data_IF_869110074470
#
_entry.id   IF_869110074470
#
_cell.length_a   1.000
_cell.length_b   1.000
_cell.length_c   1.000
_cell.angle_alpha   90.00
_cell.angle_beta   90.00
_cell.angle_gamma   90.00
#
_symmetry.space_group_name_H-M   'P 1'
#
loop_
_entity.id
_entity.type
_entity.pdbx_description
1 polymer ?
#
# COMPACT_ATOMS: atom_id res chain seq x y z
N UNK A 1 -10.07 -6.33 6.30
CA UNK A 1 -8.90 -5.38 5.48
C UNK A 1 -7.95 -4.98 7.15
N UNK A 2 -6.89 -4.70 6.50
CA UNK A 2 -5.54 -4.40 7.46
C UNK A 2 -5.60 -2.71 7.21
N UNK A 3 -5.29 -2.02 7.63
CA UNK A 3 -4.73 -0.77 8.17
C UNK A 3 -3.48 0.13 7.58
N UNK A 4 -3.58 0.62 6.50
CA UNK A 4 -2.72 1.08 5.86
C UNK A 4 -2.47 2.64 6.13
N UNK A 5 -3.42 2.99 6.94
CA UNK A 5 -4.39 4.42 6.36
C UNK A 5 -3.19 5.62 7.21
N UNK A 6 -2.58 4.80 8.27
CA UNK A 6 -1.69 5.48 9.56
C UNK A 6 -0.65 6.14 8.64
N UNK A 7 -0.22 5.60 7.41
CA UNK A 7 0.99 5.53 6.60
C UNK A 7 0.56 6.53 5.53
N UNK A 8 -0.67 6.56 4.74
CA UNK A 8 -1.47 7.09 4.04
C UNK A 8 -0.98 8.48 4.44
N UNK A 9 -1.38 8.86 6.08
CA UNK A 9 -2.04 10.28 6.34
C UNK A 9 -0.58 11.12 6.89
N UNK A 10 0.86 9.66 7.64
CA UNK A 10 1.76 10.21 7.06
C UNK A 10 2.50 10.98 6.04
N UNK A 11 2.10 10.32 5.24
CA UNK A 11 2.59 10.54 3.37
C UNK A 11 1.90 12.00 3.08
N UNK A 12 0.82 11.92 3.42
CA UNK A 12 0.26 12.93 2.72
C UNK A 12 0.18 14.05 4.21
N UNK A 13 0.74 14.40 5.21
CA UNK A 13 1.58 14.90 5.87
C UNK A 13 2.86 15.63 5.47
N UNK A 14 3.80 14.80 5.27
CA UNK A 14 4.88 15.28 4.56
C UNK A 14 5.00 15.92 3.39
N UNK A 15 3.79 15.75 2.39
CA UNK A 15 3.80 16.11 1.04
C UNK A 15 2.88 17.98 1.31
N UNK A 16 1.61 17.50 2.04
CA UNK A 16 1.23 19.38 2.52
C UNK A 16 2.44 20.09 3.10
N UNK A 17 3.13 19.47 3.78
CA UNK A 17 4.43 20.63 4.48
C UNK A 17 5.74 21.05 3.50
N UNK A 18 6.16 19.58 2.92
CA UNK A 18 6.64 20.73 1.39
C UNK A 18 6.09 21.00 0.59
N UNK A 19 4.81 21.04 0.38
CA UNK A 19 4.11 21.79 -0.50
C UNK A 19 3.82 23.02 -0.63
N UNK A 20 3.61 23.75 1.19
CA UNK A 20 3.04 24.62 2.02
C UNK A 20 1.55 24.79 2.17
N UNK A 21 0.73 23.64 1.91
CA UNK A 21 -0.56 23.36 1.63
C UNK A 21 -1.47 22.62 2.87
N UNK A 22 -2.42 22.72 2.79
CA UNK A 22 -2.95 21.92 4.09
C UNK A 22 -3.47 20.56 3.51
N UNK A 23 -3.74 19.45 4.67
CA UNK A 23 -3.53 18.15 4.19
C UNK A 23 -4.67 17.33 3.68
N UNK A 24 -6.17 18.20 3.91
CA UNK A 24 -6.72 17.74 2.63
C UNK A 24 -6.93 18.35 1.09
N UNK A 25 -6.07 19.10 0.56
CA UNK A 25 -5.37 19.77 -0.44
C UNK A 25 -5.13 18.49 -1.01
N UNK A 26 -4.60 17.81 -0.48
CA UNK A 26 -3.39 16.31 -0.80
C UNK A 26 -4.35 15.12 -0.86
N UNK A 27 -4.68 14.91 -2.50
CA UNK A 27 -5.23 13.04 -2.70
C UNK A 27 -4.85 12.08 -3.39
N UNK A 28 -4.85 11.42 -3.36
CA UNK A 28 -4.64 10.23 -4.89
C UNK A 28 -3.03 9.55 -4.10
N UNK A 29 -2.66 9.35 -2.57
CA UNK A 29 -1.40 9.11 -2.03
C UNK A 29 -1.74 7.27 -2.01
N UNK A 30 -1.08 6.70 -2.61
CA UNK A 30 -1.20 5.00 -2.22
C UNK A 30 0.12 4.78 -1.30
N UNK A 31 -0.06 4.38 -0.66
CA UNK A 31 0.61 3.14 0.34
C UNK A 31 0.52 1.69 -0.54
N UNK A 32 1.50 0.90 -1.26
CA UNK A 32 1.54 -0.37 -1.50
C UNK A 32 2.40 -1.31 -0.66
N UNK A 33 1.69 -2.52 -0.77
CA UNK A 33 2.40 -3.84 -0.03
C UNK A 33 1.91 -4.09 1.31
N UNK A 34 3.01 -4.24 2.26
CA UNK A 34 2.66 -4.71 3.42
C UNK A 34 2.75 -3.39 4.56
N UNK A 35 1.89 -3.32 5.71
CA UNK A 35 1.99 -2.54 6.59
C UNK A 35 3.58 -3.15 7.57
N UNK A 36 4.97 -2.26 6.72
CA UNK A 36 5.87 -2.60 7.21
C UNK A 36 6.83 -1.76 6.98
N UNK A 37 8.45 -1.87 7.12
CA UNK A 37 9.16 -0.78 6.99
C UNK A 37 9.37 -1.65 5.30
N UNK A 38 9.06 -2.27 4.54
CA UNK A 38 8.64 -2.66 3.43
C UNK A 38 8.15 -1.93 1.98
N UNK A 39 6.84 -1.45 3.40
CA UNK A 39 5.58 -0.60 2.44
C UNK A 39 5.80 0.61 1.37
N UNK A 40 5.16 0.92 0.53
CA UNK A 40 5.42 1.78 -0.38
C UNK A 40 4.62 2.57 -1.01
N UNK A 41 5.80 4.19 0.04
CA UNK A 41 4.20 5.25 -0.23
C UNK A 41 4.33 5.71 -1.85
N UNK A 42 3.45 5.62 -2.52
CA UNK A 42 3.60 6.21 -3.91
C UNK A 42 2.58 7.51 -3.99
N UNK A 43 3.27 8.28 -4.79
CA UNK A 43 2.89 9.56 -5.27
C UNK A 43 2.56 9.57 -6.84
N UNK A 44 2.82 8.68 -7.22
CA UNK A 44 2.55 8.81 -8.83
C UNK A 44 1.63 9.07 -9.52
N UNK A 45 0.55 9.17 -8.40
CA UNK A 45 -1.13 9.44 -8.97
C UNK A 45 -1.08 10.28 -7.84
N UNK A 46 -1.02 10.85 -7.31
CA UNK A 46 -1.25 11.54 -5.91
C UNK A 46 -1.78 13.20 -6.09
N UNK A 47 -2.26 13.85 -5.86
CA UNK A 47 -2.29 15.16 -6.26
C UNK A 47 -2.29 16.08 -4.71
N UNK A 48 -1.75 17.44 -5.87
CA UNK A 48 -1.90 18.23 -4.42
C UNK A 48 -2.16 19.90 -4.92
N UNK A 49 -3.63 20.27 -4.51
CA UNK A 49 -4.70 20.95 -4.60
C UNK A 49 -4.63 20.95 -6.43
N UNK A 50 -5.12 19.50 -6.95
CA UNK A 50 -5.97 18.81 -7.78
C UNK A 50 -4.67 18.54 -9.28
N UNK A 51 -2.74 19.51 -9.28
CA UNK A 51 -2.32 19.28 -9.39
C UNK A 51 -1.22 17.89 -9.59
N UNK A 52 -0.31 17.24 -10.69
CA UNK A 52 0.39 16.09 -9.72
C UNK A 52 1.00 16.40 -8.71
N UNK A 53 1.22 15.75 -7.76
CA UNK A 53 2.31 15.89 -6.75
C UNK A 53 3.78 15.54 -7.38
N UNK A 54 3.88 15.08 -8.43
CA UNK A 54 5.39 14.86 -8.58
C UNK A 54 5.63 16.06 -9.42
N UNK A 55 5.00 17.30 -10.02
CA UNK A 55 5.25 18.40 -10.98
C UNK A 55 5.28 19.81 -9.21
N UNK A 56 4.61 19.25 -8.38
CA UNK A 56 4.19 20.50 -7.54
C UNK A 56 5.45 20.34 -6.36
N UNK A 57 5.83 18.90 -6.00
CA UNK A 57 7.08 19.09 -5.60
C UNK A 57 8.65 19.02 -6.34
N UNK A 58 8.53 18.47 -7.42
CA UNK A 58 9.66 18.53 -8.43
C UNK A 58 10.84 18.24 -7.62
N UNK A 59 10.93 17.39 -6.68
CA UNK A 59 12.30 16.72 -6.29
C UNK A 59 12.11 15.28 -5.81
N UNK A 60 12.98 14.39 -7.06
CA UNK A 60 12.66 13.07 -7.37
C UNK A 60 13.64 12.23 -5.90
N UNK A 61 14.80 13.36 -5.81
CA UNK A 61 15.58 13.30 -4.40
C UNK A 61 14.97 13.60 -3.12
N UNK A 62 14.46 14.00 -3.14
CA UNK A 62 13.39 13.81 -1.54
C UNK A 62 12.86 12.93 -1.95
N UNK A 63 11.94 12.49 -2.58
CA UNK A 63 11.36 11.45 -2.71
C UNK A 63 10.81 10.56 -2.76
N UNK A 64 12.52 9.78 -3.29
CA UNK A 64 13.16 8.81 -3.13
C UNK A 64 13.89 8.35 -1.77
N UNK A 65 14.43 9.42 -1.34
CA UNK A 65 15.64 9.51 -0.44
C UNK A 65 14.93 9.77 0.94
N UNK A 66 14.17 10.90 0.92
CA UNK A 66 14.06 11.69 2.04
C UNK A 66 12.35 10.75 2.30
N UNK A 67 11.33 11.21 1.40
CA UNK A 67 9.82 10.82 2.30
C UNK A 67 9.36 9.36 2.00
N UNK A 68 9.89 8.47 0.91
CA UNK A 68 9.88 6.97 1.27
C UNK A 68 10.30 6.60 2.70
N UNK A 69 11.68 6.92 2.92
CA UNK A 69 12.25 6.06 4.10
C UNK A 69 11.96 6.66 5.40
N UNK A 70 11.16 7.92 5.45
CA UNK A 70 10.56 8.82 6.34
C UNK A 70 9.73 8.19 7.19
N UNK A 71 8.75 7.87 5.79
CA UNK A 71 7.50 6.99 6.10
C UNK A 71 7.61 5.92 6.81
N UNK A 72 8.39 5.16 6.32
CA UNK A 72 8.80 3.55 6.19
C UNK A 72 9.11 3.54 8.00
N UNK A 73 10.15 4.15 8.26
CA UNK A 73 10.54 4.65 9.60
C UNK A 73 10.23 5.27 10.42
N UNK A 74 8.88 6.09 10.32
CA UNK A 74 7.98 7.08 11.22
C UNK A 74 7.96 6.36 12.30
N UNK A 75 7.48 4.63 12.69
CA UNK A 75 7.09 4.18 13.94
C UNK A 75 8.63 4.36 14.85
N UNK A 76 9.58 3.87 14.41
CA UNK A 76 10.90 3.63 15.20
C UNK A 76 10.75 5.44 15.61
N UNK A 77 10.86 6.41 14.71
CA UNK A 77 11.30 7.64 15.15
C UNK A 77 10.44 8.03 16.49
N UNK A 78 9.60 8.01 15.98
CA UNK A 78 8.12 8.29 17.18
C UNK A 78 8.32 7.90 18.74
N UNK A 79 9.09 6.12 18.70
CA UNK A 79 9.16 5.83 19.83
C UNK A 79 10.31 6.33 20.38
N UNK A 80 11.43 6.59 19.38
CA UNK A 80 12.85 7.36 20.10
C UNK A 80 12.93 8.56 20.29
N UNK A 81 11.93 9.30 20.38
CA UNK A 81 11.42 10.91 20.36
C UNK A 81 10.55 10.82 21.84
N UNK A 82 9.80 9.91 22.03
CA UNK A 82 8.92 10.04 23.13
C UNK A 82 9.13 9.23 24.25
N UNK A 83 9.98 7.93 23.69
CA UNK A 83 9.63 6.78 24.63
C UNK A 83 8.17 5.50 24.73
N UNK A 84 7.18 6.42 23.80
CA UNK A 84 6.11 4.98 23.80
C UNK A 84 5.96 5.34 22.04
N UNK A 85 5.21 4.20 21.80
CA UNK A 85 4.28 3.94 20.53
C UNK A 85 3.54 5.01 19.89
N UNK A 86 3.18 5.26 19.10
CA UNK A 86 2.23 6.21 18.54
C UNK A 86 0.69 6.01 18.17
N UNK A 87 0.44 5.67 19.73
CA UNK A 87 -1.14 5.25 20.27
C UNK A 87 -2.08 5.98 19.45
N UNK A 88 -1.67 7.16 20.10
CA UNK A 88 -2.55 8.52 19.56
C UNK A 88 -3.25 8.52 17.90
N UNK A 89 -2.16 8.75 17.68
CA UNK A 89 -2.14 8.89 15.87
C UNK A 89 -2.69 7.21 15.13
N UNK A 90 -2.17 6.48 15.92
CA UNK A 90 -2.59 5.02 15.08
C UNK A 90 -4.39 4.88 15.97
N UNK A 91 -4.67 5.42 16.55
CA UNK A 91 -6.13 5.31 16.90
C UNK A 91 -7.40 6.73 15.90
N UNK A 92 -6.50 7.66 15.71
CA UNK A 92 -7.23 8.70 15.26
C UNK A 92 -7.01 7.95 13.04
N UNK A 93 -6.08 7.03 13.28
CA UNK A 93 -6.07 6.64 11.62
C UNK A 93 -7.03 5.64 11.63
N UNK A 94 -7.52 4.77 12.86
CA UNK A 94 -8.49 3.61 12.74
C UNK A 94 -9.97 4.92 12.80
N UNK A 95 -10.04 5.78 13.84
CA UNK A 95 -11.25 6.65 13.36
C UNK A 95 -11.41 6.84 12.16
N UNK A 96 -10.13 7.26 11.46
CA UNK A 96 -10.58 8.10 9.81
C UNK A 96 -10.70 6.76 9.29
N UNK A 97 -10.44 5.68 9.00
CA UNK A 97 -10.44 4.38 8.54
C UNK A 97 -11.78 3.78 8.44
N UNK A 98 -12.39 4.00 9.88
CA UNK A 98 -13.57 3.07 10.07
C UNK A 98 -14.85 4.24 9.49
N UNK A 99 -14.75 5.17 9.47
CA UNK A 99 -15.40 6.80 9.05
C UNK A 99 -15.45 6.64 7.36
N UNK A 100 -14.69 6.48 7.02
CA UNK A 100 -13.94 6.74 5.37
C UNK A 100 -14.72 5.43 4.96
N UNK A 101 -14.64 4.24 5.13
CA UNK A 101 -15.25 3.11 4.76
C UNK A 101 -16.60 2.93 5.03
N UNK A 102 -17.01 3.40 6.72
CA UNK A 102 -19.20 3.68 6.27
C UNK A 102 -19.40 3.96 6.03
N UNK A 103 -18.79 5.44 6.02
CA UNK A 103 -19.48 6.77 5.21
C UNK A 103 -19.38 6.76 3.88
N UNK A 104 -18.03 6.91 3.80
CA UNK A 104 -17.67 6.73 2.13
C UNK A 104 -16.86 8.50 2.16
N UNK A 105 -16.10 7.77 0.35
CA UNK A 105 -15.53 9.43 0.68
C UNK A 105 -15.33 10.31 -0.54
N UNK A 106 -16.42 10.05 -1.10
CA UNK A 106 -16.52 10.15 -2.50
C UNK A 106 -15.38 9.84 -3.67
N UNK A 107 -15.07 10.52 -4.21
CA UNK A 107 -13.75 10.34 -5.28
C UNK A 107 -12.04 9.77 -4.56
N UNK A 108 -12.17 10.57 -3.38
CA UNK A 108 -10.66 10.40 -2.65
C UNK A 108 -10.29 8.36 -2.46
N UNK A 109 -8.96 8.83 -2.46
CA UNK A 109 -8.59 7.28 -2.51
C UNK A 109 -7.92 7.16 -0.90
N UNK A 110 -8.16 5.39 -0.73
CA UNK A 110 -7.48 5.21 0.30
C UNK A 110 -6.55 4.10 0.16
N UNK A 111 -5.93 3.54 0.99
CA UNK A 111 -4.66 2.98 0.64
C UNK A 111 -5.02 1.94 2.14
N UNK A 112 -5.53 0.46 1.36
CA UNK A 112 -6.38 -0.87 2.73
C UNK A 112 -5.59 -1.91 2.32
N UNK A 113 -5.54 -2.70 2.99
CA UNK A 113 -4.64 -4.07 2.58
C UNK A 113 -6.00 -4.83 2.78
N UNK A 114 -6.30 -5.50 1.40
CA UNK A 114 -7.61 -6.65 1.20
C UNK A 114 -6.73 -7.40 0.59
N UNK A 115 -7.29 -8.96 0.34
CA UNK A 115 -7.10 -9.77 -0.55
C UNK A 115 -6.52 -9.67 -1.85
N UNK A 116 -5.22 -9.82 -2.14
CA UNK A 116 -5.53 -10.02 -3.91
C UNK A 116 -5.85 -10.34 -4.60
N UNK A 117 -6.79 -9.94 -5.88
CA UNK A 117 -7.45 -10.42 -7.07
C UNK A 117 -6.60 -10.98 -7.98
N UNK A 118 -5.72 -10.76 -8.06
CA UNK A 118 -4.45 -10.80 -8.89
C UNK A 118 -4.09 -9.48 -9.62
N UNK A 119 -4.62 -8.46 -9.58
CA UNK A 119 -4.30 -6.91 -10.15
C UNK A 119 -3.05 -6.56 -10.13
N UNK A 120 -2.30 -6.27 -10.46
CA UNK A 120 -0.63 -5.66 -10.40
C UNK A 120 0.28 -6.88 -10.35
N UNK A 121 -0.15 -7.60 -10.72
CA UNK A 121 0.79 -8.84 -11.15
C UNK A 121 1.19 -9.13 -8.92
N UNK A 122 0.05 -8.95 -8.65
CA UNK A 122 0.20 -9.43 -6.73
C UNK A 122 -0.46 -10.82 -6.69
N UNK A 123 0.13 -12.05 -5.93
CA UNK A 123 -0.35 -13.22 -5.67
C UNK A 123 -1.48 -13.00 -5.29
N UNK A 124 -2.60 -13.65 -6.06
CA UNK A 124 -4.43 -13.87 -5.44
C UNK A 124 -4.14 -14.24 -4.04
N UNK A 125 -5.05 -14.26 -3.40
CA UNK A 125 -4.97 -13.94 -2.04
C UNK A 125 -4.36 -13.71 -0.94
N UNK A 126 -3.21 -12.81 -0.91
CA UNK A 126 -2.03 -12.61 -0.73
C UNK A 126 -2.86 -10.69 0.13
N UNK A 127 -2.86 -10.55 1.18
CA UNK A 127 -3.10 -9.09 2.03
C UNK A 127 -2.51 -8.26 1.40
N UNK A 128 -2.55 -7.66 1.03
CA UNK A 128 -1.72 -6.54 0.14
C UNK A 128 -2.08 -5.35 0.26
N UNK A 129 -1.90 -4.44 0.69
CA UNK A 129 -2.24 -2.55 0.37
C UNK A 129 -2.12 -2.32 -1.15
N UNK A 130 -3.63 -1.85 -1.06
CA UNK A 130 -4.26 -1.37 -2.63
C UNK A 130 -4.50 0.00 -2.62
N UNK A 131 -4.78 1.20 -3.42
CA UNK A 131 -5.85 2.24 -3.52
C UNK A 131 -7.17 2.01 -4.04
N UNK A 132 -8.14 1.72 -2.94
CA UNK A 132 -9.57 1.74 -2.98
C UNK A 132 -10.21 3.15 -2.78
N UNK A 133 -11.34 2.90 -3.65
CA UNK A 133 -12.43 4.18 -3.04
C UNK A 133 -13.37 3.80 -2.16
N UNK A 134 -14.07 4.18 -1.31
CA UNK A 134 -15.41 3.76 -0.27
C UNK A 134 -16.67 4.58 -0.31
N UNK A 135 -17.45 3.84 -1.11
CA UNK A 135 -18.57 4.53 -1.54
C UNK A 135 -19.42 4.30 -0.37
N UNK A 136 -19.13 3.65 0.80
CA UNK A 136 -19.48 3.40 1.82
C UNK A 136 -20.37 2.12 2.33
N UNK A 137 -19.96 1.50 3.74
CA UNK A 137 -19.67 0.16 3.14
C UNK A 137 -19.48 -0.79 2.83
N UNK A 138 -18.53 -0.78 1.70
CA UNK A 138 -17.70 -1.25 1.01
C UNK A 138 -16.36 -0.28 -0.04
N UNK A 139 -15.89 -1.12 -0.35
CA UNK A 139 -14.84 -0.56 -1.21
C UNK A 139 -14.66 -1.20 -2.63
N UNK A 140 -14.23 -0.53 -3.52
CA UNK A 140 -13.93 -0.61 -4.88
C UNK A 140 -12.70 -0.34 -5.17
N UNK A 141 -11.68 -1.41 -5.43
CA UNK A 141 -10.21 -1.62 -5.61
C UNK A 141 -10.28 -0.22 -6.93
N UNK A 142 -9.52 0.34 -6.92
CA UNK A 142 -8.59 1.12 -8.43
C UNK A 142 -7.92 0.16 -8.89
N UNK A 143 -8.18 0.34 -9.97
CA UNK A 143 -7.91 -0.68 -11.83
C UNK A 143 -7.26 -0.20 -12.48
N UNK A 144 -6.10 -0.42 -13.08
CA UNK A 144 -5.45 0.32 -14.52
C UNK A 144 -4.55 1.22 -14.02
N UNK A 145 -4.25 1.24 -12.78
CA UNK A 145 -2.89 2.09 -13.04
C UNK A 145 -1.74 1.96 -13.55
N UNK A 146 -0.84 2.83 -14.45
CA UNK A 146 0.28 2.64 -14.75
C UNK A 146 1.01 2.45 -13.93
N UNK A 147 1.96 1.42 -13.69
CA UNK A 147 3.55 1.11 -12.60
C UNK A 147 4.38 1.27 -13.69
N UNK A 148 5.59 2.33 -12.94
CA UNK A 148 6.59 2.58 -13.40
C UNK A 148 7.69 1.63 -13.06
N UNK A 149 8.89 1.64 -13.73
CA UNK A 149 9.88 0.28 -12.93
C UNK A 149 10.79 0.35 -11.73
N UNK A 150 10.61 1.83 -11.03
CA UNK A 150 10.93 2.07 -9.67
C UNK A 150 9.65 1.59 -9.08
N UNK A 151 8.17 2.03 -9.20
CA UNK A 151 7.31 1.74 -8.36
C UNK A 151 7.32 -0.10 -8.44
N UNK A 152 7.20 -0.70 -9.77
CA UNK A 152 7.48 -2.05 -9.66
C UNK A 152 8.22 -2.70 -8.36
N UNK A 153 9.34 -2.21 -8.52
CA UNK A 153 10.82 -2.96 -7.67
C UNK A 153 10.04 -2.70 -6.30
N UNK A 154 9.80 -1.84 -5.96
CA UNK A 154 9.03 -1.46 -4.42
C UNK A 154 7.90 -2.44 -4.17
N UNK A 155 7.03 -2.29 -5.08
CA UNK A 155 5.78 -3.14 -4.74
C UNK A 155 6.60 -4.53 -5.02
N UNK A 156 7.40 -5.16 -5.58
CA UNK A 156 7.43 -6.48 -5.44
C UNK A 156 8.54 -6.65 -4.05
N UNK A 157 9.41 -6.10 -3.30
CA UNK A 157 10.30 -5.92 -1.79
C UNK A 157 9.43 -6.18 -1.29
N UNK A 158 8.06 -5.49 -1.34
CA UNK A 158 6.92 -5.42 0.16
C UNK A 158 6.25 -7.01 -0.50
N UNK A 159 5.52 -7.17 -1.84
CA UNK A 159 5.58 -8.39 -1.82
C UNK A 159 6.18 -9.52 -1.78
N UNK A 160 7.80 -9.92 -1.35
CA UNK A 160 8.28 -10.60 -1.49
C UNK A 160 8.36 -10.94 0.47
N UNK A 161 8.56 -9.93 1.15
CA UNK A 161 8.50 -10.07 2.35
C UNK A 161 6.68 -10.93 2.87
N UNK A 162 5.70 -9.79 2.20
CA UNK A 162 4.58 -11.00 2.66
C UNK A 162 4.65 -12.28 1.99
N UNK A 163 4.68 -12.69 1.44
CA UNK A 163 5.12 -14.31 1.03
C UNK A 163 5.99 -14.56 2.21
N UNK A 164 7.00 -14.13 2.48
CA UNK A 164 7.96 -15.06 3.26
C UNK A 164 7.14 -14.93 5.02
N UNK A 165 6.16 -13.88 5.48
CA UNK A 165 5.34 -13.78 6.48
C UNK A 165 4.64 -15.17 6.39
N UNK A 166 3.63 -14.93 5.26
CA UNK A 166 2.68 -16.14 4.69
C UNK A 166 3.55 -17.50 5.30
N UNK A 167 4.22 -17.74 4.52
CA UNK A 167 5.07 -18.80 4.36
C UNK A 167 5.14 -19.39 6.09
N UNK A 168 5.65 -18.53 6.69
CA UNK A 168 6.10 -18.75 8.06
C UNK A 168 5.02 -19.19 8.98
N UNK A 169 3.96 -18.68 8.93
CA UNK A 169 2.53 -18.73 9.51
C UNK A 169 1.71 -19.58 8.76
N UNK A 170 2.35 -20.78 8.15
CA UNK A 170 1.16 -21.38 7.22
C UNK A 170 0.84 -22.71 7.84
N UNK A 171 1.42 -23.07 9.03
CA UNK A 171 0.76 -23.83 9.87
C UNK A 171 -0.37 -23.34 11.00
N UNK A 172 -1.01 -21.82 10.89
CA UNK A 172 -1.92 -21.38 10.90
C UNK A 172 -3.25 -20.75 10.49
N UNK A 173 -2.78 -21.07 8.98
CA UNK A 173 -4.28 -20.68 7.84
C UNK A 173 -4.94 -22.14 7.64
N UNK A 174 -6.03 -22.05 8.02
CA UNK A 174 -6.98 -23.13 7.50
C UNK A 174 -6.72 -24.22 6.10
N UNK A 175 -6.88 -25.56 6.08
CA UNK A 175 -6.14 -25.50 4.70
C UNK A 175 -7.01 -25.15 3.81
N UNK A 176 -8.09 -25.08 3.92
CA UNK A 176 -9.08 -24.99 2.66
C UNK A 176 -9.02 -23.30 2.55
N UNK A 177 -8.23 -22.94 3.57
CA UNK A 177 -8.04 -21.14 2.65
C UNK A 177 -6.64 -21.01 2.21
N UNK A 178 -5.67 -22.37 2.42
CA UNK A 178 -4.31 -22.30 2.12
C UNK A 178 -4.62 -22.39 0.73
N UNK A 179 -5.41 -23.75 0.18
CA UNK A 179 -4.83 -23.78 -1.54
C UNK A 179 -5.20 -22.87 -2.55
N UNK A 180 -5.80 -22.03 -2.57
CA UNK A 180 -5.82 -20.86 -3.18
C UNK A 180 -4.87 -19.84 -3.09
N UNK A 181 -3.96 -19.75 -1.70
CA UNK A 181 -2.82 -18.96 -1.46
C UNK A 181 -1.50 -19.61 -2.02
N UNK A 182 -1.79 -21.01 -2.13
CA UNK A 182 -0.53 -21.46 -2.84
C UNK A 182 -0.63 -22.46 -3.92
N UNK A 183 -1.31 -22.31 -4.36
CA UNK A 183 -1.90 -22.91 -6.18
C UNK A 183 -1.53 -21.78 -7.34
N UNK A 184 -1.18 -20.78 -7.21
CA UNK A 184 -1.06 -19.99 -8.47
C UNK A 184 0.75 -19.87 -8.75
N UNK A 185 1.31 -20.74 -8.03
CA UNK A 185 2.84 -20.92 -8.42
C UNK A 185 2.50 -22.29 -9.20
N UNK A 186 1.77 -23.12 -8.97
CA UNK A 186 1.64 -24.51 -9.83
C UNK A 186 1.40 -24.63 -11.59
N UNK A 187 0.48 -23.33 -11.70
CA UNK A 187 0.14 -23.36 -12.75
C UNK A 187 0.83 -23.07 -14.17
N UNK A 188 1.74 -21.68 -12.86
CA UNK A 188 2.99 -20.87 -13.72
C UNK A 188 3.88 -21.58 -14.29
N UNK A 189 4.37 -22.68 -13.41
CA UNK A 189 5.90 -23.66 -13.75
C UNK A 189 5.23 -24.54 -14.74
N UNK A 190 3.91 -24.96 -14.65
CA UNK A 190 3.32 -26.46 -15.77
C UNK A 190 3.18 -25.65 -17.18
N UNK A 191 3.02 -24.57 -17.25
CA UNK A 191 2.52 -23.96 -18.37
C UNK A 191 3.49 -23.39 -19.22
N UNK A 192 4.85 -23.16 -18.27
CA UNK A 192 6.47 -22.67 -18.84
C UNK A 192 6.80 -23.81 -18.87
N UNK A 193 7.08 -24.74 -18.83
CA UNK A 193 7.62 -26.39 -18.89
C UNK A 193 7.09 -26.80 -20.76
N UNK A 194 5.41 -26.53 -20.56
CA UNK A 194 4.85 -27.42 -21.82
C UNK A 194 5.31 -26.43 -23.18
N UNK A 195 5.85 -24.88 -22.71
CA UNK A 195 6.20 -24.01 -24.18
C UNK A 195 7.64 -24.02 -24.50
N UNK A 196 8.36 -24.73 -23.45
CA UNK A 196 9.49 -25.29 -23.74
C UNK A 196 10.16 -26.49 -24.51
N UNK A 197 9.05 -27.53 -24.48
CA UNK A 197 9.01 -29.04 -24.98
C UNK A 197 8.23 -28.75 -26.43
N UNK A 198 7.98 -27.74 -26.87
CA UNK A 198 6.97 -27.90 -28.37
C UNK A 198 7.85 -26.82 -29.09
N UNK A 199 9.12 -26.72 -29.04
CA UNK A 199 10.06 -26.03 -30.32
C UNK A 199 11.32 -27.03 -30.64
#
# INVERSE_FOLDING_TARGET
MSMTRLDQNRTQYMLAEKAGCKIPEVDRVVVWGNHSSTQYPDITHARIKGESARKVINDEKWIREVMIPKVQQRGAEVIKARGASSAASAAAAVVDHMRDYWHGVGDRWCSVGIPSDGTYGIDEGLWYSVPVMCPGGHYRRILNLPIEEFSASMMEKSRKELVEERDAVRHLIPKEFGEKLYTTKKNAATSAGKKAASK
#
